data_IF_738552985186
#
_entry.id   IF_738552985186
#
_cell.length_a   1.000
_cell.length_b   1.000
_cell.length_c   1.000
_cell.angle_alpha   90.00
_cell.angle_beta   90.00
_cell.angle_gamma   90.00
#
_symmetry.space_group_name_H-M   'P 1'
#
loop_
_entity.id
_entity.type
_entity.pdbx_description
1 polymer ?
#
# COMPACT_ATOMS: atom_id res chain seq x y z
N UNK A 1 -21.73 -4.54 34.21
CA UNK A 1 -22.83 -3.57 33.87
C UNK A 1 -21.73 -2.06 33.69
N UNK A 2 -20.55 -2.11 34.93
CA UNK A 2 -19.51 -1.21 34.95
C UNK A 2 -18.47 -0.57 33.74
N UNK A 3 -18.05 -2.14 33.18
CA UNK A 3 -17.28 -2.29 31.79
C UNK A 3 -18.26 -1.10 30.94
N UNK A 4 -19.28 -1.53 30.36
CA UNK A 4 -20.53 -0.82 29.46
C UNK A 4 -21.04 0.67 29.74
N UNK A 5 -20.38 0.88 30.94
CA UNK A 5 -20.67 2.52 31.49
C UNK A 5 -19.62 3.09 31.08
N UNK A 6 -18.48 2.30 30.87
CA UNK A 6 -17.01 3.17 30.02
C UNK A 6 -17.39 3.29 29.03
N UNK A 7 -17.97 1.95 28.03
CA UNK A 7 -17.87 2.06 26.87
C UNK A 7 -19.00 2.89 26.16
N UNK A 8 -20.27 3.24 27.33
CA UNK A 8 -20.70 4.22 26.54
C UNK A 8 -20.46 5.70 27.16
N UNK A 9 -19.20 5.92 27.51
CA UNK A 9 -18.51 7.43 27.92
C UNK A 9 -19.26 8.15 29.27
N UNK A 10 -19.86 6.80 30.04
CA UNK A 10 -20.58 7.69 31.16
C UNK A 10 -19.44 7.04 32.75
N UNK A 11 -18.57 6.35 32.44
CA UNK A 11 -17.35 6.20 32.99
C UNK A 11 -16.45 6.99 33.92
N UNK A 12 -16.66 7.56 35.35
CA UNK A 12 -15.31 8.66 35.73
C UNK A 12 -14.10 7.76 35.73
N UNK A 13 -13.42 8.61 35.40
CA UNK A 13 -12.07 8.08 35.74
C UNK A 13 -11.26 7.09 36.88
N UNK A 14 -12.18 7.71 38.15
CA UNK A 14 -12.01 6.99 39.16
C UNK A 14 -12.58 5.24 39.29
N UNK A 15 -12.80 4.55 38.63
CA UNK A 15 -13.71 3.62 38.67
C UNK A 15 -13.30 2.17 37.68
N UNK A 16 -12.38 2.23 36.71
CA UNK A 16 -12.02 1.29 36.26
C UNK A 16 -11.35 0.82 37.46
N UNK A 17 -10.20 0.87 38.24
CA UNK A 17 -9.31 0.84 38.67
C UNK A 17 -9.42 -0.37 39.91
N UNK A 18 -10.89 0.06 40.91
CA UNK A 18 -11.14 -0.65 41.61
C UNK A 18 -11.81 -1.78 40.67
N UNK A 19 -12.33 -1.72 39.68
CA UNK A 19 -13.17 -2.46 38.83
C UNK A 19 -12.40 -3.67 39.02
N UNK A 20 -10.70 -3.03 38.01
CA UNK A 20 -9.80 -4.02 37.94
C UNK A 20 -9.69 -4.99 39.17
N UNK A 21 -8.96 -4.19 39.85
CA UNK A 21 -8.93 -4.92 41.61
C UNK A 21 -9.80 -6.08 41.46
N UNK A 22 -11.20 -5.48 41.54
CA UNK A 22 -12.72 -6.31 42.04
C UNK A 22 -12.12 -7.66 40.87
N UNK A 23 -12.29 -7.59 39.83
CA UNK A 23 -12.12 -8.65 38.76
C UNK A 23 -10.81 -9.60 39.02
N UNK A 24 -9.91 -9.09 39.31
CA UNK A 24 -8.41 -9.89 39.58
C UNK A 24 -9.29 -10.75 40.83
N UNK A 25 -10.06 -10.87 41.43
CA UNK A 25 -9.94 -11.37 42.97
C UNK A 25 -11.37 -12.68 42.31
N UNK A 26 -12.06 -12.51 41.20
CA UNK A 26 -13.32 -12.89 41.04
C UNK A 26 -12.59 -14.13 39.68
N UNK A 27 -11.48 -13.53 39.04
CA UNK A 27 -10.93 -14.11 37.59
C UNK A 27 -10.61 -15.35 37.88
N UNK A 28 -10.26 -16.38 38.70
CA UNK A 28 -10.25 -17.54 38.75
C UNK A 28 -11.68 -18.38 38.71
N UNK A 29 -12.94 -17.66 38.48
CA UNK A 29 -14.20 -18.35 38.78
C UNK A 29 -15.28 -17.90 37.69
N UNK A 30 -14.29 -16.86 36.44
CA UNK A 30 -14.62 -16.70 35.62
C UNK A 30 -14.68 -17.63 34.16
N UNK A 31 -16.30 -17.95 33.87
CA UNK A 31 -16.59 -18.74 32.63
C UNK A 31 -16.04 -18.53 31.64
N UNK A 32 -16.05 -18.97 30.78
CA UNK A 32 -15.60 -18.96 29.16
C UNK A 32 -16.00 -17.98 28.09
N UNK A 33 -17.55 -17.74 28.66
CA UNK A 33 -18.58 -16.52 28.02
C UNK A 33 -18.07 -15.14 29.00
N UNK A 34 -17.58 -14.72 30.52
CA UNK A 34 -17.60 -14.05 31.01
C UNK A 34 -16.42 -13.15 30.24
N UNK A 35 -14.90 -14.38 30.37
CA UNK A 35 -14.29 -13.99 29.93
C UNK A 35 -13.83 -13.10 28.50
N UNK A 36 -14.78 -13.78 27.22
CA UNK A 36 -14.75 -13.16 26.13
C UNK A 36 -15.56 -12.23 26.17
N UNK A 37 -16.95 -11.76 26.84
CA UNK A 37 -17.54 -10.78 27.04
C UNK A 37 -16.60 -9.45 27.61
N UNK A 38 -15.63 -9.42 29.24
CA UNK A 38 -14.60 -8.61 29.48
C UNK A 38 -13.56 -8.01 28.83
N UNK A 39 -13.19 -9.10 27.81
CA UNK A 39 -12.12 -9.00 26.85
C UNK A 39 -12.30 -7.54 25.35
N UNK A 40 -14.39 -8.51 25.00
CA UNK A 40 -15.12 -7.76 24.05
C UNK A 40 -14.82 -6.18 24.53
N UNK A 41 -15.88 -6.38 25.69
CA UNK A 41 -15.62 -4.48 26.31
C UNK A 41 -14.31 -3.88 26.12
N UNK A 42 -13.39 -4.46 26.95
CA UNK A 42 -11.81 -3.53 26.73
C UNK A 42 -11.61 -3.18 25.12
N UNK A 43 -12.13 -4.10 24.27
CA UNK A 43 -11.81 -4.20 23.19
C UNK A 43 -12.68 -3.14 22.37
N UNK A 44 -13.98 -2.34 23.10
CA UNK A 44 -14.60 -1.40 23.03
C UNK A 44 -14.13 0.11 23.41
N UNK A 45 -13.30 -0.30 24.50
CA UNK A 45 -13.21 0.81 25.26
C UNK A 45 -11.80 1.27 24.43
N UNK A 46 -10.98 0.44 23.98
CA UNK A 46 -9.61 0.74 23.39
C UNK A 46 -8.20 0.74 24.34
N UNK A 47 -8.59 0.26 25.24
CA UNK A 47 -7.69 0.17 26.22
C UNK A 47 -7.66 -1.25 26.82
N UNK A 48 -6.53 -1.51 26.66
CA UNK A 48 -5.92 -3.21 27.46
C UNK A 48 -6.31 -3.05 29.12
N UNK A 49 -6.91 -4.20 29.45
CA UNK A 49 -6.97 -4.11 30.60
C UNK A 49 -5.15 -3.69 31.91
N UNK A 50 -5.48 -3.43 33.11
CA UNK A 50 -4.18 -3.71 33.76
C UNK A 50 -3.95 -5.00 33.86
N UNK A 51 -2.12 -4.62 33.92
CA UNK A 51 -1.33 -6.10 33.57
C UNK A 51 -1.96 -7.25 34.53
N UNK A 52 -1.95 -6.87 35.71
CA UNK A 52 -2.56 -8.16 36.59
C UNK A 52 -3.92 -8.54 36.60
N UNK A 53 -5.21 -7.64 36.49
CA UNK A 53 -6.44 -8.15 35.40
C UNK A 53 -6.16 -9.10 33.83
N UNK A 54 -4.87 -8.74 33.40
CA UNK A 54 -4.75 -8.90 32.02
C UNK A 54 -4.30 -10.69 32.17
N UNK A 55 -2.94 -10.68 33.17
CA UNK A 55 -2.12 -12.10 33.42
C UNK A 55 -3.26 -12.86 34.03
N UNK A 56 -4.45 -12.26 34.98
CA UNK A 56 -5.49 -13.59 35.49
C UNK A 56 -6.64 -13.70 34.31
N UNK A 57 -6.50 -13.12 33.36
CA UNK A 57 -7.48 -13.23 32.70
C UNK A 57 -7.06 -14.26 31.72
N UNK A 58 -5.90 -14.27 31.01
CA UNK A 58 -5.16 -15.05 30.73
C UNK A 58 -5.05 -16.27 31.10
N UNK A 59 -4.62 -16.51 32.13
CA UNK A 59 -4.08 -17.56 33.06
C UNK A 59 -6.11 -18.71 32.87
N UNK A 60 -6.79 -17.71 33.51
CA UNK A 60 -8.22 -18.44 33.27
C UNK A 60 -8.51 -18.75 31.95
N UNK A 61 -8.27 -17.76 30.98
CA UNK A 61 -8.82 -17.92 29.75
C UNK A 61 -7.82 -19.82 29.00
N UNK A 62 -6.73 -19.58 29.34
CA UNK A 62 -5.78 -20.90 29.21
C UNK A 62 -6.70 -22.22 29.76
N UNK A 63 -7.08 -22.16 31.08
CA UNK A 63 -7.68 -23.33 31.51
C UNK A 63 -8.77 -23.74 31.50
N UNK A 64 -9.88 -22.75 30.79
CA UNK A 64 -11.43 -22.45 30.19
C UNK A 64 -11.58 -22.67 28.74
N UNK A 65 -10.68 -22.39 27.85
CA UNK A 65 -10.35 -22.65 26.43
C UNK A 65 -11.53 -23.60 26.20
N UNK A 66 -11.30 -24.74 26.26
CA UNK A 66 -12.05 -26.07 26.22
C UNK A 66 -13.72 -25.96 26.42
N UNK A 67 -14.52 -24.51 27.30
CA UNK A 67 -15.46 -24.41 27.36
C UNK A 67 -16.24 -23.01 26.75
N UNK A 68 -14.68 -22.58 25.98
CA UNK A 68 -15.56 -21.61 24.80
C UNK A 68 -15.79 -21.93 23.39
N UNK A 69 -17.30 -21.31 23.37
CA UNK A 69 -18.20 -21.49 21.87
C UNK A 69 -17.29 -20.62 21.02
N UNK A 70 -17.97 -21.29 19.78
CA UNK A 70 -17.10 -20.64 18.74
C UNK A 70 -16.92 -19.16 18.61
N UNK A 71 -18.12 -18.74 18.86
CA UNK A 71 -18.47 -17.04 18.90
C UNK A 71 -17.61 -16.57 19.95
N UNK A 72 -17.52 -17.28 21.11
CA UNK A 72 -16.36 -16.64 22.24
C UNK A 72 -14.95 -16.54 22.11
N UNK A 73 -15.00 -17.84 21.24
CA UNK A 73 -13.28 -17.86 20.65
C UNK A 73 -13.20 -16.84 19.61
N UNK A 74 -13.83 -16.58 18.69
CA UNK A 74 -13.17 -15.44 17.53
C UNK A 74 -13.64 -13.68 18.25
N UNK A 75 -14.75 -14.01 19.29
CA UNK A 75 -14.43 -12.40 20.00
C UNK A 75 -13.09 -12.17 20.51
N UNK A 76 -12.48 -13.05 21.56
CA UNK A 76 -11.61 -12.65 22.37
C UNK A 76 -10.48 -12.62 21.66
N UNK A 77 -10.09 -13.35 20.42
CA UNK A 77 -9.15 -12.77 19.77
C UNK A 77 -9.70 -11.73 18.53
N UNK A 78 -10.63 -11.31 18.03
CA UNK A 78 -11.05 -10.15 17.88
C UNK A 78 -10.94 -9.03 18.50
N UNK A 79 -11.01 -8.96 20.38
CA UNK A 79 -11.04 -7.73 20.67
C UNK A 79 -10.19 -7.50 21.21
N UNK A 80 -8.13 -8.68 20.81
CA UNK A 80 -7.33 -8.56 20.93
C UNK A 80 -6.41 -8.17 19.74
N UNK A 81 -7.33 -8.00 18.34
CA UNK A 81 -7.42 -7.49 17.55
C UNK A 81 -7.35 -6.01 17.23
N UNK A 82 -8.90 -5.57 17.72
CA UNK A 82 -9.34 -4.38 18.31
C UNK A 82 -8.14 -3.30 18.94
N UNK A 83 -7.59 -3.63 20.34
CA UNK A 83 -6.72 -3.60 21.56
C UNK A 83 -4.89 -3.36 20.62
N UNK A 84 -4.77 -4.24 19.80
CA UNK A 84 -3.46 -4.70 18.66
C UNK A 84 -2.57 -4.73 19.74
N UNK A 85 -2.94 -5.56 20.83
CA UNK A 85 -2.45 -6.67 21.67
C UNK A 85 -2.30 -7.77 21.86
N UNK A 86 -1.09 -8.31 21.67
CA UNK A 86 -0.88 -9.90 21.03
C UNK A 86 -1.32 -10.31 22.33
N UNK A 87 -1.92 -11.71 22.68
CA UNK A 87 -2.53 -12.04 23.60
C UNK A 87 -1.12 -12.85 24.24
N UNK A 88 -0.99 -13.23 25.58
CA UNK A 88 0.39 -14.44 25.87
C UNK A 88 0.33 -15.67 25.18
N UNK A 89 1.68 -15.91 24.87
CA UNK A 89 1.73 -17.00 23.41
C UNK A 89 0.91 -18.47 24.17
N UNK A 90 0.61 -18.50 25.50
CA UNK A 90 0.43 -19.82 26.17
C UNK A 90 -1.12 -19.64 25.82
N UNK A 91 -1.94 -18.35 26.27
CA UNK A 91 -2.96 -18.22 25.48
C UNK A 91 -3.47 -18.43 24.14
N UNK A 92 -2.44 -17.50 22.99
CA UNK A 92 -2.96 -17.34 21.76
C UNK A 92 -2.84 -18.97 21.35
N UNK A 93 -1.84 -19.91 21.49
CA UNK A 93 -2.06 -21.48 21.27
C UNK A 93 -2.89 -22.04 21.49
N UNK A 94 -3.79 -21.92 22.65
CA UNK A 94 -4.95 -22.39 22.99
C UNK A 94 -5.96 -21.93 22.45
N UNK A 95 -5.93 -20.49 22.41
CA UNK A 95 -7.18 -20.19 21.44
C UNK A 95 -7.28 -20.52 20.08
N UNK A 96 -6.13 -20.67 19.15
CA UNK A 96 -5.82 -21.23 17.67
C UNK A 96 -6.26 -22.46 17.78
N UNK A 97 -6.07 -23.43 19.25
CA UNK A 97 -6.51 -25.00 18.61
C UNK A 97 -7.56 -24.79 19.24
N UNK A 98 -8.44 -24.36 20.00
CA UNK A 98 -9.84 -24.12 20.15
C UNK A 98 -10.67 -23.57 18.84
N UNK A 99 -9.89 -22.25 18.44
CA UNK A 99 -10.57 -22.21 17.25
C UNK A 99 -10.47 -23.10 16.11
N UNK A 100 -9.58 -23.87 15.50
CA UNK A 100 -9.22 -24.92 14.57
C UNK A 100 -10.37 -26.13 14.93
N UNK A 101 -10.48 -26.44 15.95
CA UNK A 101 -11.18 -27.58 16.56
C UNK A 101 -12.88 -27.60 16.27
N UNK A 102 -12.79 -26.22 16.42
CA UNK A 102 -14.33 -25.62 16.83
C UNK A 102 -14.99 -24.82 15.03
N UNK A 103 -13.77 -24.95 13.62
CA UNK A 103 -13.30 -24.40 12.92
C UNK A 103 -14.90 -23.92 12.27
N UNK A 104 -15.43 -25.38 11.83
CA UNK A 104 -17.07 -25.60 11.38
C UNK A 104 -18.31 -24.98 11.97
N UNK A 105 -17.79 -24.57 13.49
CA UNK A 105 -18.74 -24.05 13.78
C UNK A 105 -19.54 -22.32 13.64
N UNK A 106 -17.81 -21.44 12.98
CA UNK A 106 -17.98 -20.46 12.79
C UNK A 106 -18.98 -19.96 11.74
N UNK A 107 -19.30 -18.84 12.11
CA UNK A 107 -20.42 -18.39 11.31
C UNK A 107 -19.08 -17.46 9.89
N UNK A 108 -19.78 -17.33 9.05
CA UNK A 108 -19.26 -16.01 8.04
C UNK A 108 -18.34 -14.73 8.41
N UNK A 109 -19.15 -14.48 9.57
CA UNK A 109 -18.69 -13.29 10.28
C UNK A 109 -17.41 -13.51 10.96
N UNK A 110 -17.63 -14.18 11.93
CA UNK A 110 -16.51 -14.99 12.80
C UNK A 110 -15.14 -15.38 12.15
N UNK A 111 -15.60 -15.97 10.94
CA UNK A 111 -14.26 -16.49 9.88
C UNK A 111 -13.78 -14.83 9.56
N UNK A 112 -14.14 -13.82 9.37
CA UNK A 112 -13.99 -12.60 8.50
C UNK A 112 -13.34 -11.82 10.01
N UNK A 113 -13.88 -12.13 10.99
CA UNK A 113 -13.26 -11.01 12.20
C UNK A 113 -12.08 -12.33 12.90
N UNK A 114 -11.84 -13.10 12.94
CA UNK A 114 -10.50 -13.97 13.18
C UNK A 114 -9.82 -13.40 12.40
N UNK A 115 -9.92 -13.15 11.09
CA UNK A 115 -8.43 -13.83 10.26
C UNK A 115 -8.47 -11.73 10.24
N UNK A 116 -9.15 -11.00 10.20
CA UNK A 116 -9.09 -9.42 10.24
C UNK A 116 -8.17 -9.20 11.48
N UNK A 117 -8.48 -10.03 12.68
CA UNK A 117 -7.90 -9.49 13.86
C UNK A 117 -6.39 -9.69 13.56
N UNK A 118 -5.97 -10.67 13.15
CA UNK A 118 -4.67 -11.47 13.15
C UNK A 118 -3.94 -9.98 12.09
N UNK A 119 -4.80 -9.52 11.30
CA UNK A 119 -4.42 -8.18 10.56
C UNK A 119 -3.91 -6.93 11.44
N UNK A 120 -4.22 -6.84 12.46
CA UNK A 120 -4.31 -5.78 13.27
C UNK A 120 -3.25 -6.06 14.34
N UNK A 121 -2.85 -7.22 14.96
CA UNK A 121 -1.78 -7.89 15.67
C UNK A 121 -0.61 -8.28 14.75
N UNK A 122 -0.53 -7.53 13.61
CA UNK A 122 0.91 -7.99 12.79
C UNK A 122 1.66 -8.95 12.55
N UNK A 123 0.63 -10.46 12.96
CA UNK A 123 1.11 -11.71 12.85
C UNK A 123 0.04 -12.61 12.20
N UNK A 124 0.58 -13.69 11.27
CA UNK A 124 -0.36 -14.64 10.66
C UNK A 124 -1.01 -15.42 11.68
N UNK A 125 -2.21 -16.04 11.93
CA UNK A 125 -2.83 -17.35 12.50
C UNK A 125 -1.82 -18.30 12.47
N UNK A 126 -1.43 -19.24 13.07
CA UNK A 126 -0.53 -20.47 13.11
C UNK A 126 -1.52 -21.41 11.86
N UNK A 127 -0.50 -22.03 11.44
CA UNK A 127 -1.21 -22.90 9.34
C UNK A 127 -2.09 -23.85 10.10
N UNK A 128 -2.46 -24.47 10.92
CA UNK A 128 -4.11 -25.37 11.10
C UNK A 128 -4.53 -24.61 11.61
N UNK A 129 -4.61 -23.66 12.55
CA UNK A 129 -5.64 -22.45 12.35
C UNK A 129 -6.53 -21.80 11.15
N UNK A 130 -5.50 -21.31 10.40
CA UNK A 130 -5.26 -20.56 8.77
C UNK A 130 -6.07 -21.77 7.70
N UNK A 131 -5.57 -22.70 7.82
CA UNK A 131 -6.41 -24.05 7.04
C UNK A 131 -7.74 -24.27 7.50
N UNK A 132 -7.62 -24.30 8.77
CA UNK A 132 -9.39 -24.37 8.98
C UNK A 132 -10.44 -23.54 9.00
N UNK A 133 -9.94 -22.01 9.10
CA UNK A 133 -10.87 -21.22 9.05
C UNK A 133 -10.74 -20.98 7.23
N UNK A 134 -9.42 -21.17 6.24
CA UNK A 134 -9.79 -20.81 4.81
C UNK A 134 -10.81 -22.52 4.50
N UNK A 135 -11.10 -23.50 5.36
CA UNK A 135 -11.38 -24.84 4.55
C UNK A 135 -13.05 -24.58 5.01
N UNK A 136 -13.16 -23.75 6.19
CA UNK A 136 -15.18 -23.11 6.53
C UNK A 136 -15.24 -22.18 5.83
N UNK A 137 -14.20 -20.92 5.51
CA UNK A 137 -14.74 -20.15 4.33
C UNK A 137 -15.48 -20.62 3.00
N UNK A 138 -14.27 -21.67 2.50
CA UNK A 138 -15.07 -23.04 1.48
C UNK A 138 -16.26 -23.28 1.59
N UNK A 139 -15.93 -23.96 3.10
CA UNK A 139 -17.73 -24.96 2.52
C UNK A 139 -18.97 -23.92 2.83
N UNK A 140 -19.09 -22.62 3.50
CA UNK A 140 -19.61 -21.77 3.73
C UNK A 140 -19.78 -20.68 2.92
N UNK A 141 -19.05 -20.30 1.61
CA UNK A 141 -19.14 -19.04 0.77
C UNK A 141 -20.33 -18.82 0.56
N UNK A 142 -21.39 -19.66 0.46
CA UNK A 142 -22.71 -18.82 0.24
C UNK A 142 -23.21 -18.19 1.67
N UNK A 143 -22.97 -18.42 3.01
CA UNK A 143 -23.18 -17.63 3.47
C UNK A 143 -22.92 -16.21 3.75
N UNK A 144 -21.81 -15.98 2.98
CA UNK A 144 -20.99 -14.12 3.06
C UNK A 144 -21.95 -13.51 2.56
N UNK A 145 -22.30 -12.23 3.24
CA UNK A 145 -22.39 -11.30 2.80
C UNK A 145 -21.37 -10.56 2.21
N UNK A 146 -21.61 -9.65 1.11
CA UNK A 146 -20.62 -9.18 0.36
C UNK A 146 -19.59 -8.19 1.16
N UNK A 147 -19.71 -7.72 2.36
CA UNK A 147 -18.55 -7.22 2.74
C UNK A 147 -17.83 -7.58 3.73
N UNK A 148 -18.10 -9.18 3.85
CA UNK A 148 -17.49 -10.11 4.78
C UNK A 148 -16.59 -10.66 3.76
N UNK A 149 -17.08 -10.90 2.24
CA UNK A 149 -16.18 -11.43 0.89
C UNK A 149 -14.88 -10.70 1.13
N UNK A 150 -14.92 -9.29 0.76
CA UNK A 150 -14.00 -8.19 0.82
C UNK A 150 -13.36 -8.47 2.19
N UNK A 151 -13.95 -8.34 3.53
CA UNK A 151 -12.52 -8.12 4.84
C UNK A 151 -11.80 -9.77 4.62
N UNK A 152 -13.02 -10.67 4.51
CA UNK A 152 -11.91 -12.36 3.79
C UNK A 152 -10.69 -11.97 3.08
N UNK A 153 -11.02 -11.61 1.95
CA UNK A 153 -9.58 -11.86 1.05
C UNK A 153 -9.07 -10.15 1.33
N UNK A 154 -9.50 -9.41 1.63
CA UNK A 154 -8.27 -8.52 2.23
C UNK A 154 -7.41 -9.00 3.45
N UNK A 155 -8.27 -9.53 4.86
CA UNK A 155 -7.38 -10.17 5.19
C UNK A 155 -6.19 -11.12 5.16
N UNK A 156 -6.38 -11.42 3.95
CA UNK A 156 -5.74 -13.20 3.35
C UNK A 156 -4.35 -12.38 2.72
N UNK A 157 -4.89 -11.29 2.03
CA UNK A 157 -3.66 -10.47 1.07
C UNK A 157 -2.62 -9.65 2.29
N UNK A 158 -3.50 -9.03 2.96
CA UNK A 158 -2.58 -8.49 4.06
C UNK A 158 -1.66 -9.39 4.59
N UNK A 159 -1.79 -11.00 5.01
CA UNK A 159 -1.52 -11.68 5.70
C UNK A 159 -0.52 -12.38 5.00
N UNK A 160 -0.51 -11.90 3.79
CA UNK A 160 0.26 -13.29 2.89
C UNK A 160 0.08 -13.92 2.73
N UNK A 161 -1.54 -14.59 3.18
CA UNK A 161 -1.90 -16.00 3.39
C UNK A 161 -2.67 -16.30 1.63
N UNK A 162 -1.95 -16.74 0.95
CA UNK A 162 -2.78 -17.25 -0.27
C UNK A 162 -4.18 -18.33 -0.19
N UNK A 163 -5.37 -17.59 -0.54
CA UNK A 163 -6.50 -18.54 -0.70
C UNK A 163 -5.83 -20.31 -1.21
N UNK A 164 -6.53 -20.85 -0.65
CA UNK A 164 -6.77 -22.51 -1.35
C UNK A 164 -7.43 -22.24 -3.17
N UNK A 165 -6.95 -23.16 -3.65
CA UNK A 165 -7.49 -22.41 -5.26
C UNK A 165 -9.39 -23.08 -5.53
N UNK A 166 -9.67 -23.81 -4.95
CA UNK A 166 -11.22 -24.43 -4.50
C UNK A 166 -11.52 -22.88 -3.24
N UNK A 167 -11.29 -22.50 -2.59
CA UNK A 167 -11.85 -21.14 -1.81
C UNK A 167 -11.67 -20.04 -2.88
N UNK A 168 -10.53 -19.93 -4.01
CA UNK A 168 -10.55 -18.54 -5.18
C UNK A 168 -11.49 -18.70 -5.45
N UNK A 169 -11.98 -19.82 -6.15
CA UNK A 169 -12.97 -19.99 -7.02
C UNK A 169 -14.25 -19.74 -6.36
N UNK A 170 -14.77 -20.45 -4.94
CA UNK A 170 -16.05 -20.34 -4.65
C UNK A 170 -15.80 -18.44 -4.40
N UNK A 171 -14.83 -17.67 -3.69
CA UNK A 171 -15.17 -16.56 -3.72
C UNK A 171 -15.56 -15.78 -4.37
N UNK A 172 -14.76 -16.03 -6.01
CA UNK A 172 -14.99 -15.29 -6.76
C UNK A 172 -16.37 -15.32 -7.54
N UNK A 173 -16.49 -16.69 -7.42
CA UNK A 173 -18.58 -16.96 -8.16
C UNK A 173 -19.53 -16.49 -7.10
N UNK A 174 -19.10 -16.57 -5.28
CA UNK A 174 -19.54 -15.32 -4.78
C UNK A 174 -19.94 -13.82 -4.93
N UNK A 175 -18.61 -13.63 -5.26
CA UNK A 175 -18.43 -12.17 -5.35
C UNK A 175 -19.05 -11.46 -6.94
N UNK A 176 -18.98 -12.35 -7.77
CA UNK A 176 -20.16 -12.07 -9.11
C UNK A 176 -21.22 -12.19 -8.62
N UNK A 177 -21.93 -12.92 -7.96
CA UNK A 177 -23.10 -13.43 -7.55
C UNK A 177 -23.85 -12.05 -6.90
N UNK A 178 -23.21 -11.36 -5.72
CA UNK A 178 -23.15 -10.65 -4.64
C UNK A 178 -22.79 -9.47 -5.25
N UNK A 179 -22.05 -9.12 -6.73
CA UNK A 179 -21.77 -7.78 -7.23
C UNK A 179 -22.64 -6.56 -7.26
N UNK A 180 -24.10 -7.05 -7.43
CA UNK A 180 -25.38 -6.08 -6.90
C UNK A 180 -25.22 -4.95 -5.96
N UNK A 181 -24.70 -5.56 -4.64
CA UNK A 181 -24.65 -5.42 -2.97
C UNK A 181 -23.26 -4.68 -3.39
N UNK A 182 -22.04 -4.22 -3.59
CA UNK A 182 -21.21 -3.67 -3.78
C UNK A 182 -21.69 -2.28 -3.63
N UNK A 183 -20.60 -1.63 -2.71
CA UNK A 183 -20.14 -0.25 -2.86
C UNK A 183 -18.79 0.09 -4.16
N UNK A 184 -18.67 1.13 -4.46
CA UNK A 184 -17.49 1.72 -4.49
C UNK A 184 -16.21 1.29 -3.50
N UNK A 185 -16.49 1.33 -2.22
CA UNK A 185 -15.28 1.05 -1.07
C UNK A 185 -15.50 -0.87 -1.49
N UNK A 186 -15.84 -1.19 -1.46
CA UNK A 186 -16.06 -2.96 -1.41
C UNK A 186 -15.32 -2.94 -2.65
N UNK A 187 -15.80 -2.49 -4.22
CA UNK A 187 -15.08 -2.98 -5.59
C UNK A 187 -13.66 -2.58 -5.17
N UNK A 188 -13.03 -1.41 -4.82
CA UNK A 188 -11.89 -0.67 -4.57
C UNK A 188 -11.06 -1.79 -3.71
N UNK A 189 -11.56 -2.13 -2.36
CA UNK A 189 -11.24 -3.49 -1.56
C UNK A 189 -10.94 -4.84 -2.24
N UNK A 190 -11.70 -5.00 -3.02
CA UNK A 190 -11.71 -6.46 -3.86
C UNK A 190 -10.54 -6.52 -4.51
N UNK A 191 -10.06 -5.69 -6.11
CA UNK A 191 -9.69 -5.22 -6.98
C UNK A 191 -7.80 -4.93 -6.07
N UNK A 192 -7.74 -4.22 -4.78
CA UNK A 192 -6.66 -3.80 -4.22
C UNK A 192 -6.24 -5.50 -3.51
N UNK A 193 -7.55 -6.52 -2.90
CA UNK A 193 -6.69 -7.72 -2.68
C UNK A 193 -6.09 -8.31 -3.58
N UNK A 194 -6.57 -8.72 -4.94
CA UNK A 194 -5.95 -9.27 -5.79
C UNK A 194 -5.12 -8.76 -6.08
N UNK A 195 -4.81 -7.56 -6.33
CA UNK A 195 -3.17 -6.57 -6.64
C UNK A 195 -1.97 -6.90 -5.16
N UNK A 196 -2.47 -7.24 -4.54
CA UNK A 196 -1.61 -7.92 -3.23
C UNK A 196 -1.21 -8.73 -3.32
N UNK A 197 -2.43 -10.12 -3.51
CA UNK A 197 -2.23 -11.30 -3.76
C UNK A 197 -1.38 -11.62 -5.34
N UNK A 198 -1.18 -10.68 -5.77
CA UNK A 198 -0.73 -11.58 -7.73
C UNK A 198 -1.62 -12.29 -8.39
N UNK A 199 -2.81 -12.40 -7.75
CA UNK A 199 -3.65 -12.95 -8.54
C UNK A 199 -4.47 -11.94 -9.54
N UNK A 200 -5.86 -12.40 -10.77
CA UNK A 200 -6.44 -11.65 -11.63
C UNK A 200 -7.52 -12.41 -11.15
N UNK A 201 -8.65 -11.38 -11.02
CA UNK A 201 -9.72 -12.03 -11.03
C UNK A 201 -10.05 -12.34 -11.92
N UNK A 202 -11.33 -13.77 -12.02
CA UNK A 202 -11.41 -14.20 -13.38
C UNK A 202 -12.60 -13.30 -14.15
N UNK A 203 -11.94 -13.32 -15.84
CA UNK A 203 -12.90 -12.62 -16.55
C UNK A 203 -14.87 -12.35 -15.93
N UNK A 204 -15.74 -13.39 -15.33
CA UNK A 204 -16.86 -12.82 -15.33
C UNK A 204 -16.90 -11.96 -14.19
N UNK A 205 -15.84 -12.55 -12.83
CA UNK A 205 -15.78 -11.37 -11.43
C UNK A 205 -15.17 -9.46 -12.24
N UNK A 206 -14.59 -9.97 -12.95
CA UNK A 206 -13.94 -8.90 -13.18
C UNK A 206 -14.86 -7.80 -13.95
N UNK A 207 -15.67 -8.18 -14.97
CA UNK A 207 -16.55 -7.57 -15.47
C UNK A 207 -18.05 -7.16 -14.38
N UNK A 208 -18.00 -8.29 -13.77
CA UNK A 208 -19.14 -7.80 -13.10
C UNK A 208 -18.64 -6.53 -11.74
N UNK A 209 -17.65 -6.58 -11.39
CA UNK A 209 -17.10 -5.47 -10.70
C UNK A 209 -16.66 -3.99 -11.47
N UNK A 210 -16.52 -4.55 -12.43
CA UNK A 210 -16.49 -3.09 -13.34
C UNK A 210 -17.66 -1.87 -13.92
N UNK A 211 -18.70 -3.23 -14.22
CA UNK A 211 -20.16 -2.78 -14.27
C UNK A 211 -20.54 -2.10 -12.78
N UNK A 212 -20.49 -2.70 -12.03
CA UNK A 212 -21.05 -2.60 -10.62
C UNK A 212 -20.62 -0.79 -10.29
N UNK A 213 -19.04 -0.89 -10.96
CA UNK A 213 -18.16 0.24 -10.37
C UNK A 213 -18.45 1.58 -11.43
N UNK A 214 -18.74 1.34 -12.32
CA UNK A 214 -19.62 2.01 -13.35
C UNK A 214 -21.00 2.75 -12.91
N UNK A 215 -21.60 1.77 -12.59
CA UNK A 215 -23.12 2.56 -11.92
C UNK A 215 -22.88 3.07 -10.63
N UNK A 216 -21.57 2.40 -9.63
CA UNK A 216 -21.69 3.42 -8.45
C UNK A 216 -20.69 4.31 -8.36
N UNK A 217 -19.97 4.67 -9.81
CA UNK A 217 -19.25 5.89 -9.68
C UNK A 217 -19.17 7.07 -9.37
N UNK A 218 -20.84 7.90 -8.67
CA UNK A 218 -21.10 8.38 -8.60
C UNK A 218 -21.35 8.83 -6.97
N UNK A 219 -21.16 7.84 -6.77
CA UNK A 219 -20.83 7.85 -4.93
C UNK A 219 -19.42 7.28 -4.15
N UNK A 220 -18.83 7.30 -4.96
CA UNK A 220 -17.34 6.84 -4.64
C UNK A 220 -16.82 8.19 -3.75
N UNK A 221 -16.60 7.61 -2.57
CA UNK A 221 -15.44 8.30 -1.93
C UNK A 221 -14.02 8.52 -2.59
N UNK A 222 -13.41 10.21 -2.89
CA UNK A 222 -12.29 10.69 -3.21
C UNK A 222 -11.37 9.28 -3.02
N UNK A 223 -10.59 8.60 -2.25
CA UNK A 223 -9.65 7.54 -1.99
C UNK A 223 -10.13 6.29 -2.46
N UNK A 224 -11.71 5.70 -2.76
CA UNK A 224 -12.24 4.64 -3.92
C UNK A 224 -11.43 5.16 -5.08
N UNK A 225 -11.78 6.03 -5.33
CA UNK A 225 -11.41 6.81 -6.95
C UNK A 225 -9.70 6.02 -7.20
N UNK A 226 -9.13 6.77 -6.04
CA UNK A 226 -7.58 6.51 -6.29
C UNK A 226 -7.17 5.27 -6.22
N UNK A 227 -7.38 4.14 -4.87
CA UNK A 227 -7.03 3.27 -4.75
C UNK A 227 -7.83 1.92 -5.98
N UNK A 228 -9.07 2.16 -6.88
CA UNK A 228 -9.61 1.26 -7.66
C UNK A 228 -8.21 1.60 -9.11
N UNK A 229 -8.45 2.72 -9.42
CA UNK A 229 -7.22 2.82 -10.01
C UNK A 229 -5.89 2.30 -10.13
N UNK A 230 -5.54 2.61 -8.91
CA UNK A 230 -4.13 2.14 -8.28
C UNK A 230 -4.23 0.26 -8.82
N UNK A 231 -5.18 -0.20 -8.44
CA UNK A 231 -5.39 -1.70 -8.10
C UNK A 231 -5.49 -2.03 -9.74
N UNK A 232 -6.34 -1.36 -10.24
CA UNK A 232 -6.18 -1.16 -11.72
C UNK A 232 -4.84 -1.48 -12.12
N UNK A 233 -3.96 -0.87 -12.02
CA UNK A 233 -2.84 -0.40 -12.44
C UNK A 233 -1.66 -1.39 -11.74
N UNK A 234 -1.90 -1.46 -10.70
CA UNK A 234 -1.09 -2.97 -10.14
C UNK A 234 -1.64 -4.64 -10.96
N UNK A 235 -2.70 -4.65 -11.21
CA UNK A 235 -3.08 -5.88 -11.98
C UNK A 235 -3.09 -5.79 -13.53
N UNK A 236 -3.00 -4.20 -14.17
CA UNK A 236 -2.26 -4.13 -15.68
C UNK A 236 -3.91 -4.57 -16.04
N UNK A 237 -4.98 -4.37 -15.96
CA UNK A 237 -6.23 -4.34 -16.21
C UNK A 237 -6.26 -3.66 -16.72
N UNK A 238 -7.19 -3.04 -18.01
CA UNK A 238 -7.35 -1.91 -18.76
C UNK A 238 -8.66 -1.79 -18.29
N UNK A 239 -9.11 -0.62 -17.85
CA UNK A 239 -10.56 -0.41 -17.19
C UNK A 239 -11.26 -0.30 -18.49
N UNK A 240 -12.79 -0.37 -18.26
CA UNK A 240 -14.06 -0.75 -19.45
C UNK A 240 -14.07 0.96 -19.30
N UNK A 241 -14.61 1.21 -20.98
CA UNK A 241 -14.51 2.63 -20.92
C UNK A 241 -16.07 3.36 -19.85
N UNK A 242 -17.43 2.86 -19.46
CA UNK A 242 -18.03 3.11 -18.76
C UNK A 242 -17.19 3.81 -17.08
N UNK A 243 -16.34 2.56 -16.56
CA UNK A 243 -15.90 2.62 -15.45
C UNK A 243 -15.01 3.79 -15.26
N UNK A 244 -14.16 3.90 -16.44
CA UNK A 244 -13.20 4.95 -16.46
C UNK A 244 -13.54 6.30 -16.64
N UNK A 245 -14.77 6.48 -17.39
CA UNK A 245 -15.40 7.93 -17.67
C UNK A 245 -16.18 8.67 -16.11
N UNK A 246 -16.84 6.89 -15.61
CA UNK A 246 -17.03 7.06 -14.09
C UNK A 246 -16.14 7.68 -12.97
N UNK A 247 -14.69 7.08 -12.79
CA UNK A 247 -13.83 7.04 -12.15
C UNK A 247 -12.72 8.48 -12.66
N UNK A 248 -13.43 8.83 -13.77
CA UNK A 248 -12.22 10.67 -14.39
C UNK A 248 -13.95 11.45 -13.40
N UNK A 249 -14.88 11.25 -14.21
CA UNK A 249 -16.39 12.46 -13.64
C UNK A 249 -16.48 13.01 -11.76
N UNK A 250 -16.09 11.81 -11.63
CA UNK A 250 -16.09 11.89 -9.92
C UNK A 250 -14.50 12.33 -9.48
N UNK A 251 -13.31 12.20 -9.94
CA UNK A 251 -12.43 12.53 -9.54
C UNK A 251 -12.19 13.96 -9.84
N UNK A 252 -12.84 14.48 -11.43
CA UNK A 252 -12.97 15.59 -11.29
C UNK A 252 -13.74 16.79 -10.32
N UNK A 253 -14.90 15.98 -10.00
CA UNK A 253 -15.80 16.81 -9.19
C UNK A 253 -15.11 17.10 -7.68
N UNK A 254 -14.57 15.88 -7.23
CA UNK A 254 -14.09 15.72 -5.74
C UNK A 254 -12.81 16.62 -5.60
N UNK A 255 -12.21 17.20 -7.01
CA UNK A 255 -11.09 17.28 -7.04
C UNK A 255 -10.36 18.10 -5.80
N UNK A 256 -11.38 18.85 -5.00
CA UNK A 256 -10.67 19.08 -4.00
C UNK A 256 -10.82 19.05 -2.47
N UNK A 257 -10.52 17.88 -2.46
CA UNK A 257 -10.67 16.66 -1.54
C UNK A 257 -10.01 15.43 -1.57
N UNK A 258 -9.39 15.69 -2.91
CA UNK A 258 -7.78 15.05 -3.23
C UNK A 258 -6.45 15.63 -2.31
N UNK A 259 -5.46 14.98 -1.92
CA UNK A 259 -4.36 15.29 -1.20
C UNK A 259 -3.19 15.21 -2.31
N UNK A 260 -2.22 16.22 -1.91
CA UNK A 260 -1.07 15.56 -2.98
C UNK A 260 -0.50 14.26 -2.90
N UNK A 261 -0.66 13.36 -2.17
CA UNK A 261 -0.40 11.62 -2.11
C UNK A 261 -1.92 10.90 -3.15
N UNK A 262 -2.72 11.44 -3.59
CA UNK A 262 -4.02 11.20 -4.18
C UNK A 262 -3.79 11.81 -5.60
N UNK A 263 -3.05 12.95 -5.57
CA UNK A 263 -2.97 13.04 -7.66
C UNK A 263 -1.81 12.43 -7.57
N UNK A 264 -0.58 12.62 -7.17
CA UNK A 264 0.22 11.71 -7.38
C UNK A 264 0.23 10.15 -7.72
N UNK A 265 -0.93 9.69 -7.51
CA UNK A 265 -1.62 8.17 -7.29
C UNK A 265 -2.42 7.90 -8.16
N UNK A 266 -3.11 8.85 -9.07
CA UNK A 266 -3.71 8.79 -9.60
C UNK A 266 -2.87 8.94 -11.28
N UNK A 267 -2.33 10.07 -11.19
CA UNK A 267 -1.23 10.50 -12.33
C UNK A 267 -0.26 8.69 -12.46
N UNK A 268 0.05 8.60 -11.52
CA UNK A 268 0.79 6.92 -11.53
C UNK A 268 0.06 6.29 -11.68
N UNK A 269 -1.20 6.51 -11.78
CA UNK A 269 -2.08 4.81 -12.24
C UNK A 269 -2.35 5.06 -13.76
N UNK A 270 -2.52 6.09 -14.27
CA UNK A 270 -2.93 6.37 -15.23
C UNK A 270 -1.58 5.99 -16.23
N UNK A 271 -0.83 6.71 -16.15
CA UNK A 271 0.81 6.20 -16.52
C UNK A 271 1.12 4.45 -16.57
N UNK A 272 0.83 3.72 -15.49
CA UNK A 272 0.88 2.53 -15.40
C UNK A 272 -0.43 1.72 -16.70
N UNK A 273 -1.64 2.46 -16.71
CA UNK A 273 -2.48 1.91 -17.76
C UNK A 273 -1.82 2.12 -19.18
N UNK A 274 -0.98 2.79 -19.48
CA UNK A 274 -1.26 3.56 -20.08
C UNK A 274 -1.98 3.72 -20.90
N UNK A 275 -2.86 5.01 -20.28
CA UNK A 275 -4.01 5.62 -20.48
C UNK A 275 -3.64 6.71 -20.43
N UNK A 276 -4.18 7.86 -20.99
CA UNK A 276 -3.77 9.57 -20.84
C UNK A 276 -5.28 9.87 -19.84
N UNK A 277 -5.47 11.00 -18.93
CA UNK A 277 -6.52 11.34 -18.51
C UNK A 277 -7.08 12.03 -19.56
N UNK A 278 -8.87 12.05 -19.26
CA UNK A 278 -9.48 13.31 -19.89
C UNK A 278 -9.12 14.34 -19.82
N UNK A 279 -9.25 15.16 -20.50
CA UNK A 279 -8.76 16.64 -20.63
C UNK A 279 -9.55 17.62 -19.53
N UNK A 280 -10.32 17.41 -19.22
CA UNK A 280 -10.93 18.26 -17.42
C UNK A 280 -10.50 17.83 -16.49
N UNK A 281 -10.49 16.26 -16.17
CA UNK A 281 -9.54 15.61 -14.63
C UNK A 281 -7.77 16.09 -15.48
N UNK A 282 -7.48 16.13 -16.20
CA UNK A 282 -6.16 16.29 -16.22
C UNK A 282 -5.84 17.74 -15.92
N UNK A 283 -6.49 19.27 -16.38
CA UNK A 283 -6.61 20.66 -16.09
C UNK A 283 -7.09 20.57 -14.24
N UNK A 284 -7.78 19.64 -13.70
CA UNK A 284 -8.28 19.51 -12.40
C UNK A 284 -6.88 19.19 -11.98
N UNK A 285 -6.37 18.11 -11.99
CA UNK A 285 -5.53 17.63 -11.20
C UNK A 285 -4.09 18.82 -11.57
N UNK A 286 -3.60 18.95 -12.42
CA UNK A 286 -2.77 20.12 -12.49
C UNK A 286 -3.13 21.03 -11.73
N UNK A 287 -4.83 22.16 -11.88
CA UNK A 287 -4.50 23.24 -10.86
C UNK A 287 -4.20 22.57 -9.19
N UNK A 288 -4.76 21.19 -9.40
CA UNK A 288 -4.95 20.77 -7.46
C UNK A 288 -2.87 21.17 -7.57
N UNK A 289 -2.55 20.36 -8.40
CA UNK A 289 -1.20 20.02 -7.75
C UNK A 289 -0.21 20.90 -7.77
N UNK A 290 -0.64 22.26 -7.89
CA UNK A 290 0.11 23.72 -8.00
C UNK A 290 -0.37 24.24 -6.62
N UNK A 291 -1.58 24.26 -6.92
CA UNK A 291 -1.94 24.51 -5.15
C UNK A 291 -1.94 23.81 -4.09
N UNK A 292 -1.38 22.79 -3.88
CA UNK A 292 -0.96 21.95 -2.56
C UNK A 292 0.70 21.46 -3.13
N UNK A 293 1.25 22.17 -3.95
CA UNK A 293 2.43 21.44 -4.10
C UNK A 293 3.45 22.13 -2.79
N UNK A 294 3.51 22.67 -2.10
CA UNK A 294 3.79 23.02 -0.87
C UNK A 294 4.21 21.65 0.62
N UNK A 295 2.90 20.81 0.22
CA UNK A 295 2.78 19.79 0.63
C UNK A 295 2.99 18.10 0.00
N UNK A 296 3.57 18.69 -1.12
CA UNK A 296 3.99 17.27 -1.92
C UNK A 296 5.53 16.74 -1.15
N UNK A 297 5.50 15.27 -1.08
CA UNK A 297 6.56 14.99 -0.85
C UNK A 297 7.52 14.61 -2.01
N UNK A 298 9.14 14.66 -1.77
CA UNK A 298 10.17 14.79 -2.81
C UNK A 298 9.37 13.01 -3.98
N UNK A 299 8.67 11.97 -3.27
CA UNK A 299 8.43 11.08 -4.07
C UNK A 299 7.32 11.34 -5.01
N UNK A 300 6.31 12.47 -4.43
CA UNK A 300 5.05 13.11 -5.22
C UNK A 300 5.35 14.09 -6.02
N UNK A 301 6.56 14.30 -6.05
CA UNK A 301 6.80 15.97 -7.23
C UNK A 301 7.57 14.68 -8.09
N UNK A 302 8.70 13.96 -8.14
CA UNK A 302 9.35 13.26 -8.90
C UNK A 302 8.23 12.46 -9.32
N UNK A 303 7.65 11.75 -8.76
CA UNK A 303 6.44 10.62 -9.57
C UNK A 303 5.60 11.00 -10.82
N UNK A 304 5.09 12.41 -10.07
CA UNK A 304 3.80 13.10 -10.76
C UNK A 304 5.14 13.20 -11.92
N UNK A 305 6.04 14.22 -12.25
CA UNK A 305 6.70 14.57 -13.74
C UNK A 305 6.69 13.47 -13.87
N UNK A 306 7.62 11.87 -13.42
CA UNK A 306 7.64 11.15 -14.23
C UNK A 306 6.46 10.29 -15.01
N UNK A 307 4.90 10.22 -14.22
CA UNK A 307 3.80 9.69 -14.87
C UNK A 307 3.73 10.53 -15.83
N UNK A 308 3.56 11.87 -16.36
CA UNK A 308 3.20 12.54 -17.02
C UNK A 308 3.78 12.23 -18.36
N UNK A 309 5.50 12.31 -17.90
CA UNK A 309 6.78 11.70 -18.96
C UNK A 309 6.22 10.55 -19.56
N UNK A 310 5.96 9.29 -19.19
CA UNK A 310 5.48 8.34 -19.21
C UNK A 310 3.95 8.37 -20.31
N UNK A 311 3.18 9.13 -20.00
CA UNK A 311 2.53 9.64 -20.34
C UNK A 311 2.36 10.29 -21.52
N UNK A 312 3.82 10.88 -22.08
CA UNK A 312 3.88 12.02 -23.41
C UNK A 312 2.76 13.32 -23.08
N UNK A 313 2.45 13.59 -21.57
CA UNK A 313 1.73 14.84 -21.53
C UNK A 313 2.59 15.59 -20.85
N UNK A 314 2.39 17.07 -21.43
CA UNK A 314 3.51 18.53 -20.93
C UNK A 314 2.47 18.29 -19.85
N UNK A 315 3.21 18.82 -19.04
CA UNK A 315 2.60 19.50 -17.89
C UNK A 315 2.22 20.73 -18.01
N UNK A 316 1.42 20.98 -17.77
CA UNK A 316 0.86 22.57 -17.63
C UNK A 316 2.05 23.62 -16.86
N UNK A 317 2.10 24.78 -17.43
CA UNK A 317 3.22 25.91 -16.63
C UNK A 317 3.21 25.99 -15.03
N UNK A 318 1.67 26.36 -14.60
CA UNK A 318 1.50 26.60 -13.40
C UNK A 318 1.82 25.27 -12.39
N UNK A 319 1.66 24.13 -12.57
CA UNK A 319 1.87 22.91 -11.83
C UNK A 319 3.36 22.45 -12.20
N UNK A 320 4.32 22.47 -13.05
CA UNK A 320 5.60 22.63 -13.81
C UNK A 320 6.07 23.61 -11.92
N UNK A 321 5.95 25.12 -12.59
CA UNK A 321 6.66 25.82 -11.67
C UNK A 321 6.24 25.73 -10.68
N UNK A 322 5.11 25.54 -9.87
CA UNK A 322 4.79 25.49 -8.43
C UNK A 322 5.98 23.66 -8.04
N UNK A 323 5.63 23.21 -8.58
CA UNK A 323 6.24 21.72 -8.24
C UNK A 323 8.20 21.85 -8.58
N UNK A 324 8.54 22.86 -9.12
CA UNK A 324 10.00 23.15 -9.46
C UNK A 324 10.80 23.60 -8.19
N UNK A 325 9.82 25.00 -7.91
CA UNK A 325 9.55 25.60 -6.44
C UNK A 325 10.26 24.65 -5.44
N UNK A 326 9.01 23.68 -5.19
CA UNK A 326 8.62 23.12 -3.72
C UNK A 326 10.13 22.05 -4.47
N UNK A 327 10.73 21.46 -5.24
CA UNK A 327 11.71 20.48 -5.43
C UNK A 327 13.23 21.33 -5.18
N UNK A 328 13.24 22.76 -5.15
CA UNK A 328 14.19 22.98 -5.35
C UNK A 328 14.63 23.51 -3.46
N UNK A 329 13.11 23.95 -2.71
CA UNK A 329 13.25 24.22 -1.90
C UNK A 329 13.89 22.75 -0.61
N UNK A 330 13.47 21.81 -1.41
CA UNK A 330 13.31 20.28 -0.56
C UNK A 330 14.42 19.56 -0.99
N UNK A 331 15.10 20.00 -2.04
CA UNK A 331 16.43 18.64 -2.32
C UNK A 331 16.88 18.33 -1.34
N UNK A 332 17.33 18.41 -0.55
CA UNK A 332 17.96 17.93 0.41
C UNK A 332 17.02 16.68 0.70
N UNK A 333 15.56 16.49 1.14
CA UNK A 333 15.10 15.69 1.36
C UNK A 333 15.04 14.70 0.24
N UNK A 334 15.58 14.53 -1.02
CA UNK A 334 15.60 13.68 -2.09
C UNK A 334 16.02 12.39 -1.83
N UNK A 335 15.48 11.65 -1.60
CA UNK A 335 16.56 10.06 -2.30
C UNK A 335 17.06 10.21 -3.67
N UNK A 336 18.54 9.93 -3.73
CA UNK A 336 18.97 9.40 -5.18
C UNK A 336 17.60 9.08 -5.90
N UNK A 337 16.89 7.91 -5.90
CA UNK A 337 15.92 7.60 -6.65
C UNK A 337 14.99 8.75 -7.40
N UNK A 338 14.97 9.49 -6.45
CA UNK A 338 14.10 10.75 -6.74
C UNK A 338 14.17 11.48 -7.94
N UNK A 339 15.68 12.11 -7.75
CA UNK A 339 16.75 12.92 -8.86
C UNK A 339 16.80 12.18 -10.27
N UNK A 340 17.09 11.08 -10.01
CA UNK A 340 17.35 10.25 -11.29
C UNK A 340 16.14 10.01 -11.96
N UNK A 341 15.01 10.11 -11.68
CA UNK A 341 13.25 10.31 -11.86
C UNK A 341 12.87 11.20 -12.41
N UNK A 342 13.46 13.01 -11.62
CA UNK A 342 13.36 13.93 -12.14
C UNK A 342 14.11 14.32 -13.44
N UNK A 343 15.41 14.00 -13.33
CA UNK A 343 15.80 14.32 -14.61
C UNK A 343 15.51 13.50 -15.66
N UNK A 344 15.02 12.61 -15.48
CA UNK A 344 14.84 11.74 -16.14
C UNK A 344 13.26 11.59 -17.15
N UNK A 345 12.57 12.28 -16.50
CA UNK A 345 11.05 12.76 -16.62
C UNK A 345 11.47 14.24 -17.22
N UNK A 346 12.27 15.22 -16.95
CA UNK A 346 12.24 16.40 -17.79
C UNK A 346 13.09 15.98 -19.29
N UNK A 347 14.05 15.62 -19.18
CA UNK A 347 14.87 14.65 -20.40
C UNK A 347 13.40 13.59 -21.52
N UNK A 348 12.87 13.20 -21.29
CA UNK A 348 11.70 12.27 -21.48
C UNK A 348 10.93 13.46 -21.94
N UNK A 349 10.50 14.35 -21.68
CA UNK A 349 9.80 15.45 -21.86
C UNK A 349 10.12 16.68 -22.88
N UNK A 350 11.62 16.51 -22.73
CA UNK A 350 12.40 17.81 -23.15
C UNK A 350 12.26 18.74 -23.03
N UNK A 351 11.73 19.35 -21.29
CA UNK A 351 11.92 20.47 -21.31
C UNK A 351 13.58 20.48 -20.15
N UNK A 352 13.73 21.63 -19.87
CA UNK A 352 14.68 22.18 -19.41
C UNK A 352 14.69 22.66 -17.90
N UNK A 353 14.96 22.05 -16.58
CA UNK A 353 14.60 22.60 -15.57
C UNK A 353 14.87 23.82 -15.64
N UNK A 354 14.24 24.33 -14.74
CA UNK A 354 14.47 25.64 -14.23
C UNK A 354 15.75 26.09 -13.41
N UNK A 355 16.62 27.44 -13.61
CA UNK A 355 17.49 27.60 -12.54
C UNK A 355 17.72 26.89 -11.58
N UNK A 356 16.73 27.62 -10.59
CA UNK A 356 17.29 27.09 -9.45
C UNK A 356 17.05 25.64 -9.15
N UNK A 357 15.74 25.23 -9.88
CA UNK A 357 16.02 23.55 -9.58
C UNK A 357 17.20 22.53 -10.59
N UNK A 358 17.60 23.07 -11.39
CA UNK A 358 19.02 22.54 -11.95
C UNK A 358 20.21 22.86 -10.65
N UNK A 359 20.19 24.14 -10.40
CA UNK A 359 21.64 24.27 -9.47
C UNK A 359 21.39 23.00 -8.44
N UNK A 360 19.99 22.90 -7.45
CA UNK A 360 19.48 22.09 -6.30
C UNK A 360 20.10 20.34 -6.62
N UNK A 361 19.66 20.49 -7.88
CA UNK A 361 19.86 19.35 -8.65
C UNK A 361 21.35 18.38 -8.61
N UNK A 362 21.88 19.52 -9.16
CA UNK A 362 23.98 19.50 -9.48
C UNK A 362 24.11 19.43 -7.97
N UNK A 363 24.25 20.38 -7.30
CA UNK A 363 24.27 19.98 -5.50
C UNK A 363 24.25 18.91 -5.12
N UNK A 364 22.42 18.66 -4.90
CA UNK A 364 22.58 17.53 -4.45
C UNK A 364 23.15 16.25 -5.02
N UNK A 365 23.21 15.95 -6.37
CA UNK A 365 24.32 15.06 -7.00
C UNK A 365 25.41 15.15 -6.74
N UNK A 366 26.20 16.34 -6.20
CA UNK A 366 27.60 16.07 -6.04
C UNK A 366 27.82 16.17 -4.71
N UNK A 367 26.50 15.99 -3.75
CA UNK A 367 26.93 16.00 -2.03
C UNK A 367 26.55 14.37 -1.82
N UNK A 368 25.71 13.92 -2.49
CA UNK A 368 25.02 12.28 -2.13
C UNK A 368 25.30 11.21 -3.72
N UNK A 369 26.13 11.76 -4.41
CA UNK A 369 26.75 10.83 -5.29
C UNK A 369 27.04 9.71 -4.78
N UNK A 370 27.65 9.21 -3.86
CA UNK A 370 28.15 7.99 -3.44
C UNK A 370 26.59 7.08 -2.82
N UNK A 371 25.78 7.72 -2.68
CA UNK A 371 24.46 6.85 -2.56
C UNK A 371 24.01 6.50 -3.19
N UNK A 372 24.00 6.74 -4.93
CA UNK A 372 23.46 6.39 -5.87
C UNK A 372 23.49 5.01 -6.50
N UNK A 373 22.50 3.97 -6.67
CA UNK A 373 22.36 2.82 -7.59
C UNK A 373 22.49 3.41 -8.77
N UNK A 374 23.05 2.11 -9.31
CA UNK A 374 23.10 2.08 -10.82
C UNK A 374 22.56 2.70 -11.62
N UNK A 375 21.49 2.31 -11.49
CA UNK A 375 20.00 2.79 -12.53
C UNK A 375 19.56 4.27 -11.87
N UNK A 376 19.92 4.81 -11.03
CA UNK A 376 19.88 6.02 -10.23
C UNK A 376 21.23 7.11 -10.83
N UNK A 377 22.75 6.71 -11.05
CA UNK A 377 23.67 7.36 -11.70
C UNK A 377 22.98 7.61 -13.73
N UNK A 378 22.70 6.12 -13.96
CA UNK A 378 22.54 5.95 -15.40
C UNK A 378 21.58 7.22 -15.61
N UNK A 379 20.48 6.86 -15.26
CA UNK A 379 18.83 7.91 -15.01
C UNK A 379 19.59 9.63 -15.06
N UNK A 380 20.52 9.76 -14.42
CA UNK A 380 20.72 11.10 -13.79
C UNK A 380 21.63 11.51 -15.17
N UNK A 381 22.22 10.57 -16.00
CA UNK A 381 23.72 11.22 -17.33
C UNK A 381 22.58 11.12 -18.13
N UNK A 382 21.57 9.96 -18.52
CA UNK A 382 20.49 9.87 -19.86
C UNK A 382 20.01 11.43 -19.57
N UNK A 383 19.53 11.92 -18.42
CA UNK A 383 18.95 12.84 -18.44
C UNK A 383 19.56 14.02 -18.64
N UNK A 384 20.28 14.46 -17.71
CA UNK A 384 21.21 15.33 -18.37
C UNK A 384 21.79 15.88 -20.19
N UNK A 385 22.43 14.84 -20.72
CA UNK A 385 22.68 14.21 -21.93
C UNK A 385 21.54 14.48 -22.78
N UNK A 386 19.95 14.23 -22.50
CA UNK A 386 18.83 14.22 -23.36
C UNK A 386 18.95 15.52 -23.43
N UNK A 387 19.02 16.55 -22.60
CA UNK A 387 18.79 17.95 -22.18
C UNK A 387 19.78 18.72 -23.52
N UNK A 388 20.50 18.04 -23.07
CA UNK A 388 22.35 18.55 -24.31
C UNK A 388 22.93 19.66 -23.08
N UNK A 389 22.65 19.34 -21.88
CA UNK A 389 22.88 19.82 -20.27
C UNK A 389 23.88 19.05 -19.80
N UNK A 390 25.68 19.66 -19.97
CA UNK A 390 26.58 18.70 -19.09
C UNK A 390 26.07 19.03 -17.06
N UNK A 391 26.45 18.27 -16.51
CA UNK A 391 25.90 18.51 -15.22
C UNK A 391 26.95 19.10 -15.28
N UNK A 392 27.04 21.19 -14.08
CA UNK A 392 27.82 21.19 -13.54
C UNK A 392 28.09 21.29 -11.80
N UNK A 393 28.85 22.15 -11.50
CA UNK A 393 28.97 22.17 -9.79
C UNK A 393 29.45 21.07 -9.41
N UNK A 394 30.43 19.87 -9.99
CA UNK A 394 30.90 18.74 -9.81
C UNK A 394 30.37 17.71 -9.38
N UNK A 395 28.80 17.65 -10.51
CA UNK A 395 28.10 16.72 -10.33
C UNK A 395 28.33 15.70 -11.34
N UNK A 396 28.90 16.30 -12.32
CA UNK A 396 29.72 15.06 -13.40
C UNK A 396 30.67 14.31 -12.83
N UNK A 397 31.76 14.86 -11.96
CA UNK A 397 32.41 14.09 -11.82
C UNK A 397 32.25 13.17 -10.65
N UNK A 398 31.39 13.80 -9.94
CA UNK A 398 30.96 12.75 -8.93
C UNK A 398 29.80 11.80 -9.18
N UNK A 399 29.36 12.23 -10.24
CA UNK A 399 28.36 10.82 -11.07
C UNK A 399 29.68 10.01 -11.71
N UNK A 400 30.56 10.40 -12.48
CA UNK A 400 31.92 9.15 -12.84
C UNK A 400 32.43 8.78 -12.15
N UNK A 401 32.64 9.18 -11.18
CA UNK A 401 33.74 8.48 -9.68
C UNK A 401 32.46 7.50 -9.29
N UNK A 402 31.26 8.06 -9.21
CA UNK A 402 30.85 6.61 -8.70
C UNK A 402 29.99 5.85 -9.58
N UNK A 403 29.97 5.97 -11.10
CA UNK A 403 29.61 5.12 -11.74
C UNK A 403 31.05 3.98 -12.26
N UNK A 404 32.47 4.69 -11.61
CA UNK A 404 33.01 3.78 -11.72
C UNK A 404 33.26 2.82 -10.74
N UNK A 405 33.21 3.44 -9.59
CA UNK A 405 32.68 2.70 -8.41
C UNK A 405 32.05 1.45 -8.29
N UNK A 406 30.78 1.53 -9.02
CA UNK A 406 29.72 0.47 -8.78
C UNK A 406 29.24 -0.15 -10.38
N UNK A 407 30.12 0.08 -11.05
CA UNK A 407 30.43 -0.38 -12.61
C UNK A 407 29.91 -1.90 -12.40
N UNK A 408 30.08 -2.78 -11.36
CA UNK A 408 30.16 -3.88 -11.25
C UNK A 408 28.58 -4.37 -11.02
N UNK A 409 27.93 -3.54 -10.53
CA UNK A 409 26.69 -3.80 -10.10
C UNK A 409 25.50 -2.99 -11.50
N UNK A 410 26.18 -3.02 -12.56
CA UNK A 410 25.16 -1.80 -13.79
C UNK A 410 24.89 -3.43 -14.63
N UNK A 411 23.87 -3.08 -15.12
CA UNK A 411 22.89 -4.12 -16.63
C UNK A 411 23.94 -3.41 -17.61
N UNK A 412 23.36 -4.14 -18.70
CA UNK A 412 23.57 -3.58 -20.20
C UNK A 412 22.63 -2.18 -20.52
N UNK A 413 21.41 -2.00 -19.96
CA UNK A 413 21.02 -0.28 -20.09
C UNK A 413 21.59 0.52 -19.40
N UNK A 414 22.31 0.33 -18.41
CA UNK A 414 22.93 1.34 -17.29
C UNK A 414 24.13 1.71 -17.50
N UNK A 415 24.96 0.13 -18.34
CA UNK A 415 25.93 0.90 -18.93
C UNK A 415 26.12 1.62 -20.42
N UNK A 416 24.88 1.02 -21.38
CA UNK A 416 24.97 1.86 -22.14
C UNK A 416 24.02 3.33 -22.46
N UNK A 417 23.42 3.84 -21.14
CA UNK A 417 23.06 4.96 -21.13
C UNK A 417 24.07 5.89 -20.51
N UNK A 418 25.53 5.42 -19.86
CA UNK A 418 26.38 6.21 -19.48
C UNK A 418 27.19 6.10 -20.15
N UNK A 419 27.40 5.24 -21.15
CA UNK A 419 28.74 5.91 -22.51
C UNK A 419 27.48 6.33 -23.68
N UNK A 420 26.58 6.07 -23.81
CA UNK A 420 25.97 7.32 -24.55
C UNK A 420 25.64 8.70 -24.08
N UNK A 421 25.30 8.66 -22.78
CA UNK A 421 25.10 10.10 -22.14
C UNK A 421 26.93 10.72 -22.56
N UNK A 422 28.16 10.50 -21.94
CA UNK A 422 28.97 10.66 -22.46
C UNK A 422 29.52 11.38 -23.81
N UNK A 423 29.06 10.34 -24.80
CA UNK A 423 29.58 10.44 -25.98
C UNK A 423 28.48 11.62 -26.67
N UNK A 424 27.05 11.98 -25.82
CA UNK A 424 26.20 13.26 -26.27
C UNK A 424 26.65 14.35 -25.82
N UNK A 425 26.60 14.44 -24.70
CA UNK A 425 27.91 15.43 -24.05
C UNK A 425 28.82 16.31 -24.41
N UNK A 426 29.15 15.18 -25.21
CA UNK A 426 31.14 15.25 -26.04
C UNK A 426 31.86 15.41 -25.19
N UNK A 427 32.02 15.31 -23.89
CA UNK A 427 32.96 14.97 -22.75
C UNK A 427 33.36 13.57 -22.76
N UNK A 428 34.77 13.53 -22.70
CA UNK A 428 35.41 12.21 -22.65
C UNK A 428 35.63 11.42 -21.31
N UNK A 429 34.97 9.98 -21.09
CA UNK A 429 34.99 9.86 -20.11
C UNK A 429 36.35 9.49 -19.90
N UNK A 430 36.81 9.29 -18.27
CA UNK A 430 37.80 9.12 -17.48
C UNK A 430 38.56 7.54 -18.10
N UNK A 431 39.72 7.13 -17.73
CA UNK A 431 40.46 5.80 -18.40
C UNK A 431 39.56 4.83 -17.23
N UNK A 432 39.63 5.42 -16.17
CA UNK A 432 39.11 4.45 -14.88
C UNK A 432 37.52 4.07 -15.06
N UNK A 433 36.66 5.03 -15.54
CA UNK A 433 35.26 4.86 -16.06
C UNK A 433 35.12 3.97 -17.43
N UNK A 434 36.22 3.66 -18.19
CA UNK A 434 36.17 2.99 -19.65
C UNK A 434 36.85 1.47 -19.09
N UNK A 435 37.39 1.73 -18.29
CA UNK A 435 38.28 0.30 -18.12
C UNK A 435 37.38 -0.19 -16.92
N UNK A 436 36.56 0.15 -16.16
CA UNK A 436 35.25 -0.29 -15.09
C UNK A 436 34.58 -0.73 -15.86
N UNK A 437 33.64 -0.04 -16.90
CA UNK A 437 32.59 -0.17 -17.87
C UNK A 437 33.17 -1.56 -18.64
N UNK A 438 34.21 -1.83 -19.55
CA UNK A 438 34.98 -2.42 -20.43
C UNK A 438 35.08 -4.05 -19.61
N UNK A 439 35.42 -3.86 -18.39
CA UNK A 439 35.72 -5.07 -17.13
C UNK A 439 33.82 -5.65 -17.35
N UNK A 440 33.13 -4.89 -16.76
CA UNK A 440 32.10 -5.18 -16.56
C UNK A 440 31.28 -5.62 -17.96
N UNK A 441 31.39 -5.20 -19.54
CA UNK A 441 31.33 -5.51 -20.16
C UNK A 441 31.72 -7.44 -20.77
N UNK A 442 33.08 -7.18 -20.24
CA UNK A 442 33.15 -8.73 -20.62
C UNK A 442 33.32 -9.67 -20.00
N UNK A 443 33.22 -9.68 -18.13
CA UNK A 443 32.37 -10.61 -17.54
C UNK A 443 30.79 -10.68 -18.07
N UNK A 444 29.94 -9.98 -18.65
CA UNK A 444 28.88 -9.91 -18.98
C UNK A 444 28.41 -11.21 -20.13
N UNK A 445 29.86 -11.63 -20.74
CA UNK A 445 30.25 -12.17 -21.95
C UNK A 445 30.17 -13.22 -22.33
N UNK A 446 30.72 -13.53 -20.98
CA UNK A 446 31.50 -14.71 -20.19
C UNK A 446 30.29 -15.86 -19.43
N UNK A 447 29.24 -15.73 -19.45
CA UNK A 447 28.31 -16.43 -19.08
C UNK A 447 27.52 -16.38 -19.71
N UNK A 448 27.26 -16.00 -20.99
CA UNK A 448 27.06 -16.88 -22.15
C UNK A 448 27.42 -18.06 -22.98
#
# INVERSE_FOLDING_TARGET
>A
AQLQAHVDGRGGSAGIGELEENLVQIAGNLSPQHLSTIMVKYGRIGRPPGRALLDALEEQGVRQVRGYDAQGLANTIHAYGKLRAAPGGALLRALEAGCAARAREFTPKAVSATLWAYTRLGTPPGTELLAALQARAEEDMGGFAPRQICVLLQSLAALKARPGDGLMEALQRRAEEESRGFNGQDVAMLLGAFARLGARPDPPLLAALEGRAAEAAGGFRPQSVSNTLQALATLKVRPSAGLLAGLEARAESDIEAYNPQDVFLILWSFSRLAIRPGRGLMAALERRAAREAGRFSPQGVAGSLAAMARMGVRPGEEMLGALEARAAEGMGDFAPQAVGNLLWAYGKLLLKPGGALLGALEGKIADSAHLFRPLDVSLSLWGFATLGTAPGGGALEALERRAAGIAEGFGPQESCNVMWAFARLRVQPSPVLLAALQARAEHGAGGL
#
